data_IF_900237658708
#
_entry.id   IF_900237658708
#
_cell.length_a   1.000
_cell.length_b   1.000
_cell.length_c   1.000
_cell.angle_alpha   90.00
_cell.angle_beta   90.00
_cell.angle_gamma   90.00
#
_symmetry.space_group_name_H-M   'P 1'
#
loop_
_entity.id
_entity.type
_entity.pdbx_description
1 polymer ?
#
# COMPACT_ATOMS: atom_id res chain seq x y z
N UNK A 1 -16.80 2.62 0.77
CA UNK A 1 -15.86 2.14 1.86
C UNK A 1 -15.39 0.27 1.63
N UNK A 2 -14.49 0.00 2.24
CA UNK A 2 -13.68 -1.05 2.00
C UNK A 2 -13.25 -1.56 3.74
N UNK A 3 -13.47 -3.06 3.57
CA UNK A 3 -13.35 -3.54 5.00
C UNK A 3 -11.84 -3.66 4.54
N UNK A 4 -11.04 -4.96 6.12
CA UNK A 4 -10.01 -5.35 6.19
C UNK A 4 -9.81 -7.06 5.27
N UNK A 5 -11.34 -7.26 5.44
CA UNK A 5 -11.62 -8.35 4.26
C UNK A 5 -11.45 -8.41 2.91
N UNK A 6 -11.51 -7.00 2.40
CA UNK A 6 -11.45 -7.00 1.01
C UNK A 6 -9.97 -6.15 0.18
N UNK A 7 -9.22 -5.50 1.48
CA UNK A 7 -7.82 -5.51 1.31
C UNK A 7 -7.17 -6.60 1.41
N UNK A 8 -7.59 -7.52 2.09
CA UNK A 8 -7.07 -8.67 2.42
C UNK A 8 -7.41 -9.76 0.86
N UNK A 9 -8.30 -9.83 0.51
CA UNK A 9 -8.80 -10.23 -0.62
C UNK A 9 -7.93 -9.79 -1.82
N UNK A 10 -7.82 -8.53 -1.59
CA UNK A 10 -7.14 -7.85 -3.07
C UNK A 10 -5.93 -7.84 -3.11
N UNK A 11 -4.93 -8.11 -2.01
CA UNK A 11 -3.80 -8.43 -1.62
C UNK A 11 -3.22 -10.18 -1.77
N UNK A 12 -4.63 -10.73 -1.88
CA UNK A 12 -4.19 -12.15 -1.90
C UNK A 12 -3.69 -13.35 -0.30
N UNK A 13 -3.88 -12.06 1.10
CA UNK A 13 -3.52 -12.52 2.25
C UNK A 13 -4.76 -12.48 3.23
N UNK A 14 -4.27 -13.24 4.45
CA UNK A 14 -5.44 -13.26 5.37
C UNK A 14 -5.55 -11.83 6.09
N UNK A 15 -6.48 -11.64 6.97
CA UNK A 15 -6.88 -10.51 7.60
C UNK A 15 -6.32 -10.18 8.78
N UNK A 16 -5.19 -11.28 9.35
CA UNK A 16 -4.28 -10.54 10.37
C UNK A 16 -3.17 -10.30 9.88
N UNK A 17 -2.82 -11.03 8.48
CA UNK A 17 -1.52 -10.20 7.75
C UNK A 17 -1.63 -8.46 7.64
N UNK A 18 -3.01 -8.19 7.07
CA UNK A 18 -3.45 -6.47 7.24
C UNK A 18 -3.19 -6.10 8.33
N UNK A 19 -3.81 -6.76 9.35
CA UNK A 19 -3.63 -5.68 10.81
C UNK A 19 -2.69 -5.93 11.60
N UNK A 20 -1.25 -7.06 10.98
CA UNK A 20 0.18 -7.17 11.76
C UNK A 20 1.06 -5.41 11.07
N UNK A 21 0.45 -5.29 9.09
CA UNK A 21 0.72 -4.17 8.53
C UNK A 21 0.55 -2.53 9.53
N UNK A 22 -0.32 -3.07 9.98
CA UNK A 22 -0.74 -1.50 10.55
C UNK A 22 -0.54 -1.39 12.20
N UNK A 23 -0.24 -2.62 12.58
CA UNK A 23 0.58 -2.73 14.26
C UNK A 23 2.14 -2.82 14.09
N UNK A 24 2.70 -2.94 13.16
CA UNK A 24 4.19 -2.46 12.62
C UNK A 24 4.23 -1.13 11.95
N UNK A 25 3.38 -0.44 12.09
CA UNK A 25 3.24 0.98 11.49
C UNK A 25 2.30 2.17 12.50
N UNK A 26 2.84 2.41 13.56
CA UNK A 26 2.34 2.49 14.72
C UNK A 26 1.75 4.47 14.36
N UNK A 27 2.56 4.48 13.56
CA UNK A 27 2.96 6.28 12.94
C UNK A 27 1.53 6.63 12.19
N UNK A 28 0.85 5.69 11.33
CA UNK A 28 0.19 5.50 10.25
C UNK A 28 -1.29 5.20 10.51
N UNK A 29 -2.09 5.82 11.39
CA UNK A 29 -3.60 5.93 11.79
C UNK A 29 -4.49 6.35 10.69
N UNK A 30 -4.77 4.94 9.69
CA UNK A 30 -5.97 4.82 8.81
C UNK A 30 -7.28 4.05 9.41
N UNK A 31 -8.16 4.37 8.67
CA UNK A 31 -9.41 3.89 8.75
C UNK A 31 -10.28 3.94 10.02
N UNK A 32 -11.43 4.35 9.86
CA UNK A 32 -12.30 4.76 11.23
C UNK A 32 -13.18 3.18 11.42
N UNK A 33 -12.80 3.40 13.36
CA UNK A 33 -13.88 2.20 13.38
C UNK A 33 -15.64 2.57 13.37
N UNK A 34 -16.05 1.93 12.96
CA UNK A 34 -17.60 1.53 12.62
C UNK A 34 -18.19 0.53 13.25
N UNK A 35 -19.05 -0.03 13.99
CA UNK A 35 -19.59 -1.01 14.63
C UNK A 35 -18.93 -2.42 14.61
N UNK A 36 -17.71 -1.57 15.78
CA UNK A 36 -16.15 -2.45 16.02
C UNK A 36 -15.86 -3.45 14.27
N UNK A 37 -15.97 -3.05 13.45
CA UNK A 37 -15.02 -3.16 12.17
C UNK A 37 -14.05 -1.66 11.74
N UNK A 38 -13.34 -1.88 11.51
CA UNK A 38 -12.30 -0.88 10.71
C UNK A 38 -12.22 -0.31 9.22
N UNK A 39 -13.53 0.57 8.90
CA UNK A 39 -13.04 0.59 7.83
C UNK A 39 -12.33 1.57 6.74
N UNK A 40 -11.87 1.66 5.58
CA UNK A 40 -10.95 2.59 5.10
C UNK A 40 -12.01 3.02 3.89
N UNK A 41 -11.48 4.34 3.09
CA UNK A 41 -11.62 5.28 2.18
C UNK A 41 -11.21 4.29 1.52
N UNK A 42 -11.55 5.20 -0.02
CA UNK A 42 -10.74 4.39 -1.48
C UNK A 42 -9.59 4.70 -1.31
N UNK A 43 -8.65 5.66 -1.02
CA UNK A 43 -7.34 6.14 -1.04
C UNK A 43 -6.61 5.36 0.66
N UNK A 44 -7.34 5.05 1.15
CA UNK A 44 -6.66 4.02 2.45
C UNK A 44 -6.32 2.54 2.09
N UNK A 45 -7.99 2.37 1.15
CA UNK A 45 -7.72 0.87 0.61
C UNK A 45 -6.14 0.80 -0.28
N UNK A 46 -6.47 1.73 -1.09
CA UNK A 46 -5.36 1.69 -2.82
C UNK A 46 -4.21 1.84 -1.54
N UNK A 47 -3.74 2.52 -0.58
CA UNK A 47 -2.19 2.25 -0.31
C UNK A 47 -2.12 1.12 0.55
N UNK A 48 -3.04 0.57 1.55
CA UNK A 48 -3.21 -0.90 1.97
C UNK A 48 -2.65 -1.83 0.88
N UNK A 49 -3.28 -1.94 -0.47
CA UNK A 49 -3.05 -3.01 -1.56
C UNK A 49 -2.04 -2.42 -2.44
N UNK A 50 -1.19 -1.31 -2.69
CA UNK A 50 0.17 -0.70 -2.79
C UNK A 50 1.09 -1.72 -1.57
N UNK A 51 0.79 -1.31 -0.62
CA UNK A 51 1.68 -1.75 0.82
C UNK A 51 1.79 -3.48 0.65
N UNK A 52 0.76 -4.23 0.54
CA UNK A 52 0.69 -5.89 0.08
C UNK A 52 1.78 -6.20 -1.02
N UNK A 53 1.28 -5.63 -2.34
CA UNK A 53 1.53 -5.36 -3.73
C UNK A 53 3.62 -5.18 -3.44
N UNK A 54 4.19 -4.18 -2.54
CA UNK A 54 5.58 -4.06 -2.51
C UNK A 54 6.20 -4.79 -0.89
N UNK A 55 5.10 -5.26 -0.25
CA UNK A 55 5.68 -6.35 0.46
C UNK A 55 5.99 -7.80 -0.11
N UNK A 56 4.86 -8.33 -1.40
CA UNK A 56 4.99 -9.74 -1.75
C UNK A 56 6.65 -9.37 -2.42
N UNK A 57 7.41 -8.45 -2.88
CA UNK A 57 8.13 -8.16 -3.72
C UNK A 57 9.49 -8.16 -2.90
N UNK A 58 9.35 -7.87 -1.66
CA UNK A 58 10.22 -7.93 -0.41
C UNK A 58 10.73 -7.09 -0.11
N UNK A 59 10.43 -5.66 -1.07
CA UNK A 59 10.77 -4.28 -0.66
C UNK A 59 10.23 -3.98 0.74
N UNK A 60 11.13 -3.93 1.54
CA UNK A 60 10.78 -2.97 2.25
C UNK A 60 9.63 -3.75 3.59
N UNK A 61 9.81 -2.86 4.77
CA UNK A 61 9.25 -3.30 6.04
C UNK A 61 7.72 -2.58 5.88
N UNK A 62 6.62 -2.98 6.72
CA UNK A 62 5.20 -1.97 6.36
C UNK A 62 5.88 -1.05 7.44
N UNK A 63 6.41 -0.47 8.09
CA UNK A 63 6.34 1.14 8.70
C UNK A 63 7.17 1.44 7.40
N UNK A 64 8.19 1.10 6.73
CA UNK A 64 8.84 1.84 5.47
C UNK A 64 8.19 2.47 4.41
N UNK A 65 6.85 1.49 4.24
CA UNK A 65 6.18 0.61 2.98
C UNK A 65 4.70 1.86 3.23
N UNK A 66 4.09 1.90 4.12
CA UNK A 66 2.77 2.49 4.36
C UNK A 66 3.01 4.17 4.12
N UNK A 67 3.89 4.67 4.96
CA UNK A 67 3.37 6.49 4.15
C UNK A 67 3.71 6.77 2.82
N UNK A 68 4.81 5.51 2.25
CA UNK A 68 5.09 5.99 0.65
C UNK A 68 3.90 5.66 0.31
N UNK A 69 3.24 4.63 0.18
CA UNK A 69 2.00 4.22 -0.32
C UNK A 69 1.33 4.66 -0.30
N UNK A 70 0.86 5.36 1.15
CA UNK A 70 0.16 6.67 1.19
C UNK A 70 -0.38 8.05 0.37
N UNK A 71 1.00 8.24 0.38
CA UNK A 71 1.63 9.72 -0.49
C UNK A 71 1.18 8.94 -2.21
N UNK A 72 1.64 8.15 -2.35
CA UNK A 72 1.26 7.47 -3.88
C UNK A 72 -0.07 7.27 -3.75
N UNK A 73 -0.99 6.33 -3.26
CA UNK A 73 -2.72 6.44 -3.24
C UNK A 73 -3.18 7.66 -3.05
N UNK A 74 -2.54 9.06 -2.42
CA UNK A 74 -3.40 10.06 -2.56
C UNK A 74 -2.86 10.93 -3.55
N UNK A 75 -1.51 10.47 -4.13
CA UNK A 75 -1.39 11.19 -6.08
C UNK A 75 -2.83 10.47 -6.65
N UNK A 76 -2.47 10.61 -8.16
CA UNK A 76 -3.73 10.62 -9.09
C UNK A 76 -3.41 9.06 -9.27
N UNK A 77 -4.41 8.30 -9.61
CA UNK A 77 -4.32 6.91 -9.65
C UNK A 77 -4.27 6.00 -11.42
N UNK A 78 -3.93 7.44 -12.09
CA UNK A 78 -4.34 6.92 -13.56
C UNK A 78 -2.52 6.16 -14.17
N UNK A 79 -1.52 6.23 -13.07
CA UNK A 79 -0.38 5.91 -13.46
C UNK A 79 0.69 4.65 -13.14
N UNK A 80 1.37 4.19 -13.78
CA UNK A 80 2.04 3.63 -13.29
C UNK A 80 3.07 4.09 -12.30
N UNK A 81 3.86 3.73 -10.75
CA UNK A 81 4.97 4.70 -9.74
C UNK A 81 5.86 2.96 -9.78
N UNK A 82 7.23 4.13 -9.96
CA UNK A 82 8.15 3.12 -9.77
C UNK A 82 8.91 2.94 -8.29
N UNK A 83 8.68 2.21 -7.48
CA UNK A 83 9.31 1.86 -6.40
C UNK A 83 10.78 1.39 -5.96
N UNK A 84 12.00 2.06 -5.53
CA UNK A 84 12.89 1.24 -5.57
C UNK A 84 13.50 1.50 -4.56
N UNK A 85 14.57 1.26 -3.80
CA UNK A 85 15.89 2.13 -3.04
C UNK A 85 16.46 2.64 -3.25
N UNK A 86 16.71 3.81 -2.72
CA UNK A 86 18.02 4.84 -3.18
C UNK A 86 18.26 4.89 -1.84
N UNK A 87 19.93 4.86 -1.34
CA UNK A 87 20.86 5.03 -0.61
C UNK A 87 20.29 4.22 0.28
N UNK A 88 19.85 3.15 0.46
CA UNK A 88 19.16 2.42 1.80
C UNK A 88 18.32 2.59 1.95
N UNK A 89 17.27 3.96 1.25
CA UNK A 89 15.92 3.83 1.56
C UNK A 89 14.70 3.77 0.50
N UNK A 90 13.74 3.47 0.99
CA UNK A 90 12.49 3.10 0.12
C UNK A 90 11.98 4.59 -0.34
N UNK A 91 12.07 4.74 -1.91
CA UNK A 91 11.12 5.68 -2.65
C UNK A 91 10.27 5.29 -3.46
N UNK A 92 10.07 6.29 -4.43
CA UNK A 92 9.40 6.10 -5.67
C UNK A 92 9.74 7.63 -6.53
N UNK A 93 9.30 6.55 -8.02
CA UNK A 93 8.91 7.67 -9.27
C UNK A 93 8.04 7.41 -9.78
N UNK A 94 7.53 8.35 -10.69
CA UNK A 94 6.44 8.43 -11.88
C UNK A 94 7.35 8.14 -13.09
N UNK A 95 8.86 8.30 -13.18
CA UNK A 95 9.72 7.52 -14.33
C UNK A 95 10.28 6.30 -13.82
N UNK A 96 10.34 5.22 -14.79
CA UNK A 96 11.51 4.38 -14.61
C UNK A 96 12.84 4.67 -14.41
N UNK A 97 13.59 4.37 -13.18
CA UNK A 97 15.10 4.73 -12.73
C UNK A 97 15.89 3.87 -13.03
N UNK A 98 16.88 4.45 -13.28
CA UNK A 98 17.88 3.26 -14.11
C UNK A 98 19.00 2.41 -12.75
N UNK A 99 17.52 2.38 -11.83
CA UNK A 99 18.39 0.96 -10.48
C UNK A 99 17.09 0.05 -10.34
N UNK A 100 17.52 -1.05 -9.72
CA UNK A 100 16.43 -1.88 -9.86
C UNK A 100 15.32 -1.37 -9.20
N UNK A 101 13.89 -1.71 -9.73
CA UNK A 101 12.53 -1.07 -9.10
C UNK A 101 11.61 -1.96 -9.57
N UNK A 102 10.59 -1.74 -9.12
CA UNK A 102 8.62 -2.44 -8.76
C UNK A 102 8.15 -1.24 -9.23
N UNK A 103 7.86 -1.79 -10.61
CA UNK A 103 6.40 -0.84 -11.54
C UNK A 103 5.39 -1.18 -10.41
N UNK A 104 4.37 -0.40 -10.32
CA UNK A 104 2.92 0.04 -9.83
C UNK A 104 1.87 0.63 -10.62
N UNK A 105 1.26 -0.47 -10.99
CA UNK A 105 0.35 0.18 -11.78
C UNK A 105 -0.81 0.37 -11.16
N UNK A 106 -1.06 1.84 -10.90
CA UNK A 106 -2.15 2.05 -9.98
C UNK A 106 -3.31 1.97 -10.30
N UNK A 107 -3.78 2.09 -11.15
CA UNK A 107 -4.86 1.67 -11.96
C UNK A 107 -5.41 -0.38 -11.83
N UNK A 108 -4.73 -0.54 -11.97
CA UNK A 108 -4.87 -2.42 -11.91
C UNK A 108 -4.64 -2.97 -10.43
N UNK A 109 -3.85 -1.98 -9.70
CA UNK A 109 -4.21 -2.30 -8.12
C UNK A 109 -5.66 -1.46 -7.69
N UNK A 110 -5.90 -0.28 -7.90
CA UNK A 110 -7.09 -0.14 -7.76
C UNK A 110 -8.33 -0.37 -7.97
N UNK A 111 -8.41 -1.51 -9.72
CA UNK A 111 -9.51 -2.50 -9.89
C UNK A 111 -9.27 -3.55 -9.11
N UNK A 112 -8.59 -3.96 -7.92
CA UNK A 112 -8.63 -4.95 -7.38
C UNK A 112 -10.01 -5.06 -6.24
N UNK A 113 -9.91 -3.59 -5.94
CA UNK A 113 -10.66 -2.89 -4.58
C UNK A 113 -11.80 -3.56 -4.99
#
# INVERSE_FOLDING_TARGET
>A
MFKTSDIAAACGVDRATVRSWLSRSPGFQVGTLENGARQFDRVEALALVITGETLSRQLGTPSEVLPIAALIAGGSPGRTVWLYRKDGKLTFSEWQPDVPAVAMPLSALDARL
#
